data_IF_556274249227
#
_entry.id   IF_556274249227
#
_cell.length_a   1.000
_cell.length_b   1.000
_cell.length_c   1.000
_cell.angle_alpha   90.00
_cell.angle_beta   90.00
_cell.angle_gamma   90.00
#
_symmetry.space_group_name_H-M   'P 1'
#
loop_
_entity.id
_entity.type
_entity.pdbx_description
1 polymer ?
#
# COMPACT_ATOMS: atom_id res chain seq x y z
N UNK A 1 -13.54 17.97 -1.80
CA UNK A 1 -13.99 17.78 -3.45
C UNK A 1 -14.05 16.28 -3.38
N UNK A 2 -14.89 15.57 -3.48
CA UNK A 2 -14.78 14.26 -3.31
C UNK A 2 -15.37 14.22 -5.04
N UNK A 3 -13.87 13.20 -5.86
CA UNK A 3 -14.03 13.19 -7.33
C UNK A 3 -14.86 11.94 -7.09
N UNK A 4 -16.37 11.81 -7.71
CA UNK A 4 -16.97 10.68 -8.39
C UNK A 4 -15.61 9.51 -9.05
N UNK A 5 -15.46 8.61 -9.05
CA UNK A 5 -14.71 8.25 -9.93
C UNK A 5 -15.99 7.08 -10.48
N UNK A 6 -16.18 6.68 -11.78
CA UNK A 6 -17.21 6.45 -13.03
C UNK A 6 -16.62 4.45 -12.45
N UNK A 7 -15.62 4.44 -12.71
CA UNK A 7 -15.00 3.27 -12.88
C UNK A 7 -14.04 3.02 -11.38
N UNK A 8 -14.54 1.72 -10.90
CA UNK A 8 -14.22 0.84 -9.90
C UNK A 8 -13.59 -0.14 -9.88
N UNK A 9 -12.62 -0.59 -9.11
CA UNK A 9 -12.38 -2.02 -9.06
C UNK A 9 -13.06 -2.96 -8.53
N UNK A 10 -13.52 -3.96 -9.50
CA UNK A 10 -14.73 -5.20 -9.39
C UNK A 10 -14.23 -5.62 -7.57
N UNK A 11 -15.15 -6.37 -7.05
CA UNK A 11 -15.21 -6.87 -5.15
C UNK A 11 -14.36 -7.80 -6.09
N UNK A 12 -14.07 -9.08 -6.65
CA UNK A 12 -13.31 -9.42 -6.50
C UNK A 12 -11.46 -9.27 -6.14
N UNK A 13 -11.22 -8.32 -7.05
CA UNK A 13 -10.51 -7.47 -6.91
C UNK A 13 -9.76 -6.52 -5.59
N UNK A 14 -11.04 -6.48 -5.78
CA UNK A 14 -10.98 -5.70 -3.90
C UNK A 14 -10.56 -6.72 -2.73
N UNK A 15 -11.32 -8.20 -2.98
CA UNK A 15 -10.93 -9.03 -1.86
C UNK A 15 -9.40 -9.60 -1.91
N UNK A 16 -9.10 -9.66 -3.85
CA UNK A 16 -7.61 -10.40 -3.42
C UNK A 16 -6.58 -9.48 -2.87
N UNK A 17 -6.67 -7.97 -3.24
CA UNK A 17 -5.88 -6.69 -2.86
C UNK A 17 -6.06 -7.22 -1.29
N UNK A 18 -7.08 -7.03 -0.52
CA UNK A 18 -7.05 -7.15 0.93
C UNK A 18 -6.52 -8.37 1.29
N UNK A 19 -6.70 -9.73 0.56
CA UNK A 19 -5.91 -11.15 1.03
C UNK A 19 -4.69 -11.18 0.43
N UNK A 20 -3.80 -9.89 -0.36
CA UNK A 20 -2.52 -9.72 -0.47
C UNK A 20 -1.94 -10.95 -1.87
N UNK A 21 -3.21 -11.54 -2.13
CA UNK A 21 -3.05 -12.06 -3.15
C UNK A 21 -3.08 -11.89 -4.88
N UNK A 22 -3.36 -10.60 -4.92
CA UNK A 22 -3.45 -9.94 -6.44
C UNK A 22 -2.12 -9.93 -6.53
N UNK A 23 -1.74 -9.55 -8.48
CA UNK A 23 -0.75 -9.65 -8.98
C UNK A 23 -0.22 -8.16 -8.46
N UNK A 24 1.26 -7.79 -8.82
CA UNK A 24 1.65 -6.51 -8.35
C UNK A 24 1.68 -5.46 -8.92
N UNK A 25 1.26 -5.86 -10.40
CA UNK A 25 0.68 -4.62 -11.32
C UNK A 25 -0.62 -4.21 -10.77
N UNK A 26 -1.61 -4.78 -10.82
CA UNK A 26 -2.74 -4.57 -10.36
C UNK A 26 -3.17 -4.42 -9.23
N UNK A 27 -2.35 -4.39 -7.92
CA UNK A 27 -2.00 -4.18 -6.58
C UNK A 27 -1.75 -2.54 -6.78
N UNK A 28 -0.86 -2.43 -7.70
CA UNK A 28 -0.33 -1.06 -7.54
C UNK A 28 -1.51 -0.04 -8.17
N UNK A 29 -2.58 -0.50 -9.42
CA UNK A 29 -3.73 0.07 -9.80
C UNK A 29 -4.37 0.12 -9.05
N UNK A 30 -4.89 -0.93 -7.94
CA UNK A 30 -6.11 -0.62 -7.01
C UNK A 30 -5.67 0.39 -6.14
N UNK A 31 -4.01 -0.10 -5.48
CA UNK A 31 -3.39 1.10 -4.63
C UNK A 31 -3.90 2.73 -4.94
N UNK A 32 -3.20 2.82 -6.48
CA UNK A 32 -3.71 4.31 -7.04
C UNK A 32 -5.01 4.80 -6.73
N UNK A 33 -5.78 3.98 -6.96
CA UNK A 33 -7.01 4.19 -7.19
C UNK A 33 -8.11 4.61 -5.59
N UNK A 34 -7.22 3.39 -4.63
CA UNK A 34 -7.81 3.65 -3.23
C UNK A 34 -6.94 5.15 -2.93
N UNK A 35 -6.06 5.89 -3.42
CA UNK A 35 -5.78 7.54 -2.90
C UNK A 35 -6.80 8.25 -3.38
N UNK A 36 -7.83 8.37 -3.96
CA UNK A 36 -8.81 9.17 -4.34
C UNK A 36 -10.01 8.57 -4.46
N UNK A 37 -10.31 7.17 -3.87
CA UNK A 37 -12.07 6.58 -3.92
C UNK A 37 -11.98 6.19 -2.39
N UNK A 38 -12.70 7.23 -2.07
CA UNK A 38 -13.44 6.62 -0.55
C UNK A 38 -14.63 5.89 -0.33
N UNK A 39 -15.23 5.15 -1.41
CA UNK A 39 -16.20 4.56 -1.48
C UNK A 39 -15.32 2.98 -1.72
N UNK A 40 -14.40 2.86 -2.33
CA UNK A 40 -13.57 1.72 -2.36
C UNK A 40 -12.73 1.35 -1.44
N UNK A 41 -12.02 2.70 -0.67
CA UNK A 41 -11.41 2.40 0.94
C UNK A 41 -12.33 2.03 2.20
N UNK A 42 -13.84 2.57 1.82
CA UNK A 42 -14.51 2.05 2.92
C UNK A 42 -15.18 0.58 2.50
N UNK A 43 -15.35 0.15 1.60
CA UNK A 43 -15.61 -1.73 0.81
C UNK A 43 -14.08 -1.88 1.45
N UNK A 44 -12.75 -1.64 1.39
CA UNK A 44 -12.10 -2.38 1.68
C UNK A 44 -11.75 -2.62 3.32
N UNK A 45 -12.55 -1.52 4.01
CA UNK A 45 -12.22 -2.12 5.71
C UNK A 45 -13.28 -2.75 5.94
N UNK A 46 -14.38 -2.99 5.24
CA UNK A 46 -15.45 -4.21 5.56
C UNK A 46 -14.62 -5.54 5.21
N UNK A 47 -13.44 -5.60 4.14
CA UNK A 47 -13.20 -6.81 3.81
C UNK A 47 -11.79 -7.13 5.02
N UNK A 48 -11.31 -6.17 5.41
CA UNK A 48 -10.24 -5.88 6.58
C UNK A 48 -11.00 -6.43 7.80
N UNK A 49 -11.83 -5.88 8.29
CA UNK A 49 -13.23 -6.08 9.18
C UNK A 49 -12.97 -7.94 9.39
N UNK A 50 -13.80 -8.19 8.02
CA UNK A 50 -13.84 -9.60 7.96
C UNK A 50 -12.49 -10.68 8.17
N UNK A 51 -11.53 -10.62 7.51
CA UNK A 51 -10.01 -10.99 7.61
C UNK A 51 -9.92 -10.72 9.37
N UNK A 52 -10.03 -10.01 9.78
CA UNK A 52 -9.78 -9.18 11.14
C UNK A 52 -10.48 -10.50 12.12
N UNK A 53 -11.42 -10.73 11.70
CA UNK A 53 -12.17 -11.75 12.36
C UNK A 53 -11.84 -13.40 12.50
N UNK A 54 -11.50 -13.86 11.18
CA UNK A 54 -11.03 -15.12 10.89
C UNK A 54 -9.36 -15.05 11.45
N UNK A 55 -8.77 -13.87 11.73
CA UNK A 55 -7.51 -13.99 12.13
C UNK A 55 -7.72 -14.45 13.67
N UNK A 56 -8.67 -13.74 14.79
CA UNK A 56 -9.31 -14.32 16.10
C UNK A 56 -9.77 -15.32 16.10
N UNK A 57 -10.44 -15.83 15.46
CA UNK A 57 -10.99 -17.52 15.32
C UNK A 57 -10.03 -18.30 15.54
N UNK A 58 -8.98 -18.13 14.37
CA UNK A 58 -7.97 -18.87 14.24
C UNK A 58 -6.83 -19.64 15.14
N UNK A 59 -6.03 -20.48 15.37
CA UNK A 59 -5.88 -21.32 16.46
C UNK A 59 -4.64 -20.51 16.92
N UNK A 60 -4.12 -19.81 18.33
CA UNK A 60 -3.01 -19.07 18.55
C UNK A 60 -1.68 -20.09 18.23
N UNK A 61 -0.54 -19.40 17.53
CA UNK A 61 0.75 -20.05 17.63
C UNK A 61 1.29 -19.95 18.67
N UNK A 62 2.12 -20.76 19.46
CA UNK A 62 2.69 -20.67 20.71
C UNK A 62 4.24 -20.10 20.12
N UNK A 63 4.04 -18.79 20.76
CA UNK A 63 5.33 -17.82 20.62
C UNK A 63 6.41 -18.47 21.77
N UNK A 64 7.87 -18.16 21.64
CA UNK A 64 8.62 -17.89 22.87
C UNK A 64 8.28 -17.05 23.80
N UNK A 65 8.30 -16.86 25.26
CA UNK A 65 8.29 -15.85 26.27
C UNK A 65 9.34 -14.59 26.05
N UNK A 66 10.46 -14.85 25.19
CA UNK A 66 11.79 -14.22 25.12
C UNK A 66 11.66 -13.55 23.92
N UNK A 67 10.45 -13.36 23.34
CA UNK A 67 10.38 -12.56 22.09
C UNK A 67 9.81 -11.20 22.04
N UNK A 68 8.54 -11.27 22.83
CA UNK A 68 7.96 -9.96 23.61
C UNK A 68 9.50 -9.35 24.25
N UNK A 69 10.29 -9.28 25.09
CA UNK A 69 11.24 -8.71 25.55
C UNK A 69 12.67 -8.15 24.67
N UNK A 70 12.69 -9.19 23.75
CA UNK A 70 13.78 -9.03 22.31
C UNK A 70 13.15 -7.99 21.62
N UNK A 71 11.68 -7.89 21.05
CA UNK A 71 11.25 -7.03 20.64
C UNK A 71 10.60 -5.62 21.13
N UNK A 72 10.83 -5.59 22.57
CA UNK A 72 11.00 -4.56 23.52
C UNK A 72 12.53 -3.80 23.14
N UNK A 73 13.71 -4.68 23.24
CA UNK A 73 14.97 -4.20 23.31
C UNK A 73 14.98 -3.88 21.83
N UNK A 74 15.02 -4.23 20.56
CA UNK A 74 15.01 -3.70 19.37
C UNK A 74 14.39 -2.11 18.77
N UNK A 75 13.02 -2.40 19.72
CA UNK A 75 12.57 -0.65 19.65
C UNK A 75 13.22 0.43 20.75
N UNK A 76 13.76 -0.01 21.79
CA UNK A 76 14.15 1.06 22.61
C UNK A 76 15.84 1.31 21.82
N UNK A 77 16.35 0.20 21.65
CA UNK A 77 17.99 0.43 20.59
C UNK A 77 17.25 1.08 19.28
N UNK A 78 16.64 1.28 18.38
CA UNK A 78 16.37 2.08 17.73
C UNK A 78 16.24 3.56 17.40
N UNK A 79 17.44 3.69 17.16
CA UNK A 79 17.64 4.79 17.09
C UNK A 79 16.16 5.58 16.04
N UNK A 80 15.68 7.04 16.56
CA UNK A 80 14.37 7.47 15.81
C UNK A 80 15.37 7.69 14.72
N UNK A 81 14.44 6.92 13.27
CA UNK A 81 15.22 7.22 11.86
C UNK A 81 14.73 8.77 12.21
N UNK A 82 15.69 9.32 10.99
CA UNK A 82 15.88 11.10 11.21
C UNK A 82 14.81 11.29 10.70
N UNK A 83 14.16 11.95 11.02
CA UNK A 83 12.81 12.67 10.05
C UNK A 83 13.10 13.27 8.73
N UNK A 84 12.67 12.19 7.57
CA UNK A 84 13.17 12.53 6.73
C UNK A 84 13.34 14.26 6.16
N UNK A 85 14.25 14.43 5.68
CA UNK A 85 14.76 16.42 5.63
C UNK A 85 13.53 16.54 5.19
N UNK A 86 12.80 17.37 5.10
CA UNK A 86 11.83 17.94 4.82
C UNK A 86 12.08 17.66 3.23
N UNK A 87 11.67 17.10 2.48
CA UNK A 87 11.85 16.83 0.54
C UNK A 87 11.20 17.53 -0.01
N UNK A 88 11.93 18.42 -0.29
CA UNK A 88 12.08 19.64 -1.63
C UNK A 88 10.85 19.19 -2.45
N UNK A 89 9.91 19.71 -2.88
CA UNK A 89 8.96 19.33 -3.72
C UNK A 89 9.45 18.55 -5.02
N UNK A 90 10.05 17.21 -4.89
CA UNK A 90 9.63 16.25 -5.83
C UNK A 90 8.51 15.61 -5.87
N UNK A 91 8.02 16.15 -7.09
CA UNK A 91 6.73 15.76 -7.22
C UNK A 91 6.07 14.00 -7.10
N UNK A 92 4.81 14.19 -5.56
CA UNK A 92 4.89 13.23 -4.95
C UNK A 92 4.26 12.22 -5.89
N UNK A 93 4.66 11.03 -6.24
CA UNK A 93 3.88 10.39 -7.14
C UNK A 93 3.40 9.55 -5.34
N UNK A 94 2.00 8.69 -6.06
CA UNK A 94 1.65 7.85 -4.61
C UNK A 94 2.65 7.18 -4.11
N UNK A 95 1.95 6.96 -2.58
CA UNK A 95 2.99 6.11 -2.06
C UNK A 95 3.28 5.17 -2.73
N UNK A 96 2.14 4.28 -3.17
CA UNK A 96 2.48 2.75 -3.70
C UNK A 96 3.19 3.03 -5.16
N UNK A 97 3.22 3.79 -5.51
CA UNK A 97 4.25 3.54 -7.01
C UNK A 97 5.59 4.44 -6.53
N UNK A 98 6.19 5.00 -5.00
CA UNK A 98 7.31 5.38 -4.77
C UNK A 98 7.77 4.02 -3.86
N UNK A 99 7.44 3.25 -3.71
CA UNK A 99 7.59 1.61 -3.32
C UNK A 99 8.61 1.39 -4.45
N UNK A 100 8.24 1.74 -5.56
CA UNK A 100 8.39 0.53 -6.69
C UNK A 100 9.85 1.42 -7.35
N UNK A 101 9.92 2.98 -7.29
CA UNK A 101 11.12 3.69 -7.56
C UNK A 101 11.81 3.25 -6.80
N UNK A 102 13.60 2.95 -6.80
CA UNK A 102 14.03 2.05 -6.41
C UNK A 102 15.19 3.72 -6.41
N UNK A 103 15.42 4.32 -6.97
CA UNK A 103 15.79 5.44 -6.97
C UNK A 103 14.89 7.05 -7.73
N UNK A 104 14.89 7.96 -6.81
CA UNK A 104 13.76 9.04 -6.47
C UNK A 104 14.32 10.19 -7.67
N UNK A 105 15.67 9.96 -7.47
CA UNK A 105 16.49 10.78 -8.28
C UNK A 105 16.17 10.00 -10.49
N UNK A 106 16.10 8.97 -10.11
CA UNK A 106 15.81 8.48 -11.43
C UNK A 106 14.63 9.11 -11.90
N UNK A 107 14.56 9.52 -13.36
CA UNK A 107 13.43 10.03 -13.59
C UNK A 107 13.48 8.89 -14.83
N UNK A 108 12.07 8.23 -14.93
CA UNK A 108 11.89 7.51 -15.89
C UNK A 108 11.80 7.76 -16.97
N UNK A 109 12.77 7.85 -18.40
CA UNK A 109 12.71 8.46 -19.79
C UNK A 109 11.46 7.52 -20.75
N UNK A 110 10.34 8.39 -20.46
CA UNK A 110 9.36 8.26 -21.01
C UNK A 110 9.27 7.98 -22.69
N UNK A 111 9.13 6.85 -23.30
CA UNK A 111 9.29 6.34 -24.94
C UNK A 111 7.69 7.02 -25.73
N UNK A 112 7.67 7.40 -26.65
CA UNK A 112 6.35 7.44 -27.05
C UNK A 112 6.45 5.96 -27.99
N UNK A 113 5.16 5.42 -27.29
CA UNK A 113 4.88 4.21 -27.99
C UNK A 113 3.86 4.42 -29.69
N UNK A 114 3.45 5.30 -29.42
CA UNK A 114 2.41 5.53 -30.33
C UNK A 114 2.81 7.32 -30.63
N UNK A 115 1.96 7.81 -31.84
CA UNK A 115 1.99 9.32 -32.05
C UNK A 115 0.50 10.17 -31.07
N UNK A 116 0.12 9.03 -30.62
CA UNK A 116 -1.07 9.86 -30.13
C UNK A 116 -0.98 8.92 -28.22
N UNK A 117 -0.44 8.49 -27.87
CA UNK A 117 0.27 8.05 -26.21
C UNK A 117 1.42 8.00 -26.04
N UNK A 118 2.11 9.24 -25.12
CA UNK A 118 3.06 9.04 -24.05
C UNK A 118 2.99 8.09 -23.30
N UNK A 119 3.75 7.67 -22.97
CA UNK A 119 3.99 6.81 -21.52
C UNK A 119 5.35 6.64 -20.68
#
# INVERSE_FOLDING_TARGET
MSHNLSHHPDNVMLVEFSAGTLPTAESICVSAHLHFCEQCRTELLRLDQVGSQLLTEAEPAEIDESLFDTVMAKIDSAEASPKPATAEKVQSFPHSVSKLIKNPQHQPIWKRLSASVDI
#
